data_IF_620836812492
#
_entry.id   IF_620836812492
#
_cell.length_a   1.000
_cell.length_b   1.000
_cell.length_c   1.000
_cell.angle_alpha   90.00
_cell.angle_beta   90.00
_cell.angle_gamma   90.00
#
_symmetry.space_group_name_H-M   'P 1'
#
loop_
_entity.id
_entity.type
_entity.pdbx_description
1 polymer ?
#
# COMPACT_ATOMS: atom_id res chain seq x y z
N UNK A 1 -14.52 -10.36 40.79
CA UNK A 1 -15.46 -10.25 39.90
C UNK A 1 -15.27 -9.20 38.64
N UNK A 2 -13.85 -9.00 38.61
CA UNK A 2 -13.72 -7.85 37.63
C UNK A 2 -14.12 -7.94 36.22
N UNK A 3 -15.41 -7.76 35.37
CA UNK A 3 -16.02 -7.62 34.22
C UNK A 3 -15.00 -7.01 33.25
N UNK A 4 -14.24 -7.47 32.50
CA UNK A 4 -13.28 -7.20 31.41
C UNK A 4 -14.73 -6.43 30.12
N UNK A 5 -14.54 -5.43 29.86
CA UNK A 5 -15.58 -4.91 29.01
C UNK A 5 -14.47 -5.14 27.81
N UNK A 6 -14.95 -6.14 26.87
CA UNK A 6 -14.36 -6.20 25.66
C UNK A 6 -14.44 -4.70 24.93
N UNK A 7 -13.45 -4.10 24.92
CA UNK A 7 -13.51 -3.06 23.93
C UNK A 7 -13.84 -3.12 22.54
N UNK A 8 -14.73 -3.66 21.81
CA UNK A 8 -14.57 -3.99 20.46
C UNK A 8 -14.19 -2.85 19.95
N UNK A 9 -13.34 -3.16 18.97
CA UNK A 9 -11.89 -1.97 17.89
C UNK A 9 -13.25 -1.66 17.40
N UNK A 10 -13.78 -0.08 17.58
CA UNK A 10 -14.42 0.84 16.06
C UNK A 10 -13.55 0.44 15.01
N UNK A 11 -14.63 0.71 13.98
CA UNK A 11 -13.72 0.28 12.39
C UNK A 11 -13.20 1.33 12.00
N UNK A 12 -12.09 1.81 12.72
CA UNK A 12 -11.17 3.05 12.32
C UNK A 12 -9.87 2.65 11.22
N UNK A 13 -9.81 3.22 10.17
CA UNK A 13 -9.41 3.71 8.80
C UNK A 13 -7.73 3.03 9.31
N UNK A 14 -7.24 3.63 10.28
CA UNK A 14 -6.29 3.95 11.03
C UNK A 14 -5.33 2.48 10.67
N UNK A 15 -5.85 1.56 10.77
CA UNK A 15 -4.80 0.21 11.03
C UNK A 15 -4.43 -0.12 9.31
N UNK A 16 -5.80 -0.04 8.07
CA UNK A 16 -5.50 -0.44 7.25
C UNK A 16 -4.73 0.88 6.12
N UNK A 17 -5.12 2.12 6.72
CA UNK A 17 -3.91 2.93 6.41
C UNK A 17 -2.51 3.08 6.59
N UNK A 18 -2.49 2.40 7.97
CA UNK A 18 -0.81 2.51 8.68
C UNK A 18 -0.42 1.47 7.57
N UNK A 19 -0.88 0.38 7.70
CA UNK A 19 -0.19 -1.13 6.77
C UNK A 19 -0.16 -0.48 5.46
N UNK A 20 -0.79 0.25 4.39
CA UNK A 20 -0.52 1.07 3.11
C UNK A 20 0.58 1.88 3.37
N UNK A 21 0.69 2.53 3.93
CA UNK A 21 1.28 3.81 4.58
C UNK A 21 3.06 2.68 4.32
N UNK A 22 2.70 1.83 5.24
CA UNK A 22 4.25 1.20 5.44
C UNK A 22 4.64 0.54 4.69
N UNK A 23 3.96 -0.21 3.75
CA UNK A 23 4.42 -0.81 2.39
C UNK A 23 5.02 -0.18 1.71
N UNK A 24 4.68 1.11 1.34
CA UNK A 24 5.22 2.35 0.57
C UNK A 24 6.67 2.56 0.82
N UNK A 25 6.52 2.82 2.19
CA UNK A 25 7.51 2.73 2.89
C UNK A 25 9.12 1.62 2.90
N UNK A 26 8.04 0.83 2.72
CA UNK A 26 8.91 -0.79 1.93
C UNK A 26 9.89 -0.95 0.67
N UNK A 27 9.00 0.16 0.04
CA UNK A 27 9.97 0.18 -1.29
C UNK A 27 11.18 0.93 -1.01
N UNK A 28 11.63 1.31 -0.20
CA UNK A 28 12.92 2.33 0.39
C UNK A 28 13.65 0.87 1.53
N UNK A 29 13.15 0.22 1.55
CA UNK A 29 13.21 -1.05 2.39
C UNK A 29 13.41 -0.39 4.21
N UNK A 30 12.47 0.98 4.40
CA UNK A 30 11.97 1.04 5.50
C UNK A 30 10.32 0.89 6.08
N UNK A 31 10.16 -0.01 6.72
CA UNK A 31 9.13 -0.42 7.57
C UNK A 31 8.21 0.82 8.46
N UNK A 32 8.47 1.72 7.43
CA UNK A 32 8.14 3.46 8.30
C UNK A 32 6.53 4.07 7.59
N UNK A 33 5.54 4.24 7.99
CA UNK A 33 4.22 4.91 7.25
C UNK A 33 5.12 6.47 7.32
N UNK A 34 5.88 7.01 8.11
CA UNK A 34 5.99 8.13 7.64
C UNK A 34 6.79 8.48 6.36
N UNK A 35 7.86 7.20 6.33
CA UNK A 35 8.53 7.05 4.82
C UNK A 35 7.97 7.10 3.70
N UNK A 36 6.90 6.60 3.71
CA UNK A 36 5.21 6.11 2.90
C UNK A 36 4.95 7.44 2.35
N UNK A 37 4.58 8.17 3.65
CA UNK A 37 3.94 9.31 3.59
C UNK A 37 4.81 10.56 2.61
N UNK A 38 6.14 10.56 2.66
CA UNK A 38 7.25 11.23 2.42
C UNK A 38 7.43 11.02 0.81
N UNK A 39 7.58 10.14 0.47
CA UNK A 39 7.22 9.43 -0.91
C UNK A 39 6.07 9.95 -1.97
N UNK A 40 4.71 9.43 -1.23
CA UNK A 40 3.27 10.15 -1.42
C UNK A 40 4.17 11.54 -1.92
N UNK A 41 4.51 12.24 -1.05
CA UNK A 41 4.43 13.62 -1.20
C UNK A 41 5.50 14.44 -2.09
N UNK A 42 6.38 13.47 -2.18
CA UNK A 42 7.73 13.70 -3.46
C UNK A 42 6.85 13.42 -4.78
N UNK A 43 5.94 12.10 -5.01
CA UNK A 43 5.50 11.82 -6.01
C UNK A 43 4.34 13.18 -6.49
N UNK A 44 3.43 13.79 -5.64
CA UNK A 44 2.43 14.58 -5.68
C UNK A 44 3.02 16.04 -6.62
N UNK A 45 4.10 16.45 -5.73
CA UNK A 45 5.19 17.54 -6.06
C UNK A 45 5.47 17.33 -7.53
N UNK A 46 6.26 15.98 -8.20
CA UNK A 46 7.48 15.86 -9.42
C UNK A 46 6.01 15.02 -10.62
N UNK A 47 5.43 14.26 -10.58
CA UNK A 47 4.20 13.73 -11.33
C UNK A 47 3.35 12.70 -10.58
N UNK A 48 2.37 13.30 -10.45
CA UNK A 48 0.61 13.06 -9.82
C UNK A 48 0.63 11.97 -10.51
N UNK A 49 0.32 11.80 -11.62
CA UNK A 49 0.17 10.49 -12.65
C UNK A 49 0.79 9.00 -12.05
N UNK A 50 2.62 8.75 -12.10
CA UNK A 50 2.84 7.74 -11.36
C UNK A 50 2.22 7.88 -10.12
N UNK A 51 2.06 8.70 -9.30
CA UNK A 51 1.55 8.44 -7.74
C UNK A 51 0.13 7.72 -8.01
N UNK A 52 -0.41 8.31 -8.99
CA UNK A 52 -1.87 7.24 -8.94
C UNK A 52 -1.88 5.76 -9.14
N UNK A 53 -0.79 5.62 -10.15
CA UNK A 53 -0.60 4.52 -10.54
C UNK A 53 0.29 3.71 -9.63
N UNK A 54 1.02 4.04 -8.75
CA UNK A 54 2.15 3.01 -7.57
C UNK A 54 0.95 3.38 -6.52
N UNK A 55 -0.33 4.11 -6.09
CA UNK A 55 -1.16 3.59 -5.70
C UNK A 55 -1.95 2.86 -5.52
N UNK A 56 -2.67 2.86 -6.78
CA UNK A 56 -3.20 1.49 -7.56
C UNK A 56 -2.63 0.16 -7.44
N UNK A 57 -1.85 0.09 -7.63
CA UNK A 57 -0.58 -1.04 -7.97
C UNK A 57 -0.88 -1.58 -6.38
N UNK A 58 -0.13 -0.68 -5.57
CA UNK A 58 0.16 -0.88 -3.99
C UNK A 58 -1.29 -1.66 -3.08
N UNK A 59 -2.55 -0.49 -3.31
CA UNK A 59 -3.91 -1.13 -3.34
C UNK A 59 -4.38 -2.56 -3.93
N UNK A 60 -3.97 -2.98 -4.88
CA UNK A 60 -4.84 -4.01 -5.38
C UNK A 60 -3.52 -5.11 -4.66
N UNK A 61 -2.40 -5.28 -4.67
CA UNK A 61 -1.39 -5.80 -3.98
C UNK A 61 -1.61 -6.48 -2.18
N UNK A 62 -2.42 -5.54 -1.34
CA UNK A 62 -3.00 -5.46 0.08
C UNK A 62 -3.86 -6.09 -0.19
N UNK A 63 -4.83 -5.89 -1.35
CA UNK A 63 -6.60 -6.54 -1.81
C UNK A 63 -6.18 -8.29 -1.82
N UNK A 64 -5.09 -8.48 -2.57
CA UNK A 64 -5.41 -9.54 -3.70
C UNK A 64 -5.44 -11.03 -2.74
N UNK A 65 -4.59 -10.71 -1.67
CA UNK A 65 -4.13 -11.93 -0.12
C UNK A 65 -5.92 -12.06 0.41
N UNK A 66 -6.03 -10.82 0.75
CA UNK A 66 -7.95 -10.74 1.29
C UNK A 66 -8.65 -11.72 0.40
N UNK A 67 -8.69 -11.87 -0.62
CA UNK A 67 -9.86 -12.37 -1.74
C UNK A 67 -9.50 -14.21 -1.48
N UNK A 68 -7.91 -14.34 -1.92
CA UNK A 68 -7.91 -15.70 -1.59
C UNK A 68 -7.64 -16.34 -0.52
N UNK A 69 -8.39 -16.04 0.59
CA UNK A 69 -8.12 -15.89 2.20
C UNK A 69 -7.84 -16.08 2.92
N UNK A 70 -6.14 -15.71 2.09
CA UNK A 70 -4.68 -15.60 3.44
C UNK A 70 -4.71 -14.96 4.22
N UNK A 71 -4.51 -15.49 5.48
CA UNK A 71 -4.63 -14.41 6.65
C UNK A 71 -3.24 -14.64 7.39
N UNK A 72 -2.10 -14.68 6.06
CA UNK A 72 -0.90 -14.41 6.80
C UNK A 72 -0.16 -13.23 7.37
N UNK A 73 0.46 -13.54 8.41
CA UNK A 73 0.92 -12.36 9.30
C UNK A 73 1.91 -11.06 8.68
N UNK A 74 2.62 -11.84 7.36
CA UNK A 74 3.64 -11.41 6.30
C UNK A 74 2.71 -10.11 5.76
N UNK A 75 1.31 -10.10 5.46
CA UNK A 75 0.51 -9.24 4.90
C UNK A 75 0.12 -8.55 5.90
N UNK A 76 0.02 -8.12 7.19
CA UNK A 76 -0.06 -7.00 7.96
C UNK A 76 1.43 -6.33 8.04
N UNK A 77 2.48 -7.33 7.91
CA UNK A 77 3.92 -6.75 7.72
C UNK A 77 3.70 -5.78 6.44
N UNK A 78 3.56 -5.81 5.42
CA UNK A 78 3.14 -4.97 4.49
C UNK A 78 4.35 -5.29 4.02
N UNK A 79 4.76 -6.51 3.87
CA UNK A 79 5.77 -7.48 2.86
C UNK A 79 5.65 -8.06 1.39
N UNK A 80 3.56 -7.99 1.21
CA UNK A 80 2.82 -8.43 0.12
C UNK A 80 2.52 -6.95 -1.00
N UNK A 81 2.25 -6.01 -0.05
CA UNK A 81 2.37 -4.56 -0.80
C UNK A 81 3.13 -3.93 -1.61
N UNK A 82 4.65 -3.82 -1.13
CA UNK A 82 5.80 -3.12 -1.55
C UNK A 82 5.84 -3.49 -3.45
N UNK A 83 5.56 -4.75 -3.55
CA UNK A 83 5.76 -5.39 -4.63
C UNK A 83 4.92 -4.69 -6.04
N UNK A 84 3.61 -4.02 -5.27
CA UNK A 84 2.26 -3.48 -6.00
C UNK A 84 2.99 -2.66 -6.53
N UNK A 85 3.07 -1.49 -6.03
CA UNK A 85 3.69 0.23 -6.54
C UNK A 85 4.48 -0.40 -7.16
N UNK A 86 5.59 -1.04 -7.79
CA UNK A 86 6.93 -0.86 -8.60
C UNK A 86 5.64 -1.48 -10.00
N UNK A 87 5.08 -2.30 -9.36
CA UNK A 87 4.27 -3.05 -11.20
C UNK A 87 3.33 -2.62 -11.65
N UNK A 88 1.96 -1.57 -10.58
CA UNK A 88 2.14 -0.36 -11.11
C UNK A 88 2.42 0.55 -12.01
N UNK A 89 3.43 0.90 -11.64
CA UNK A 89 4.42 2.00 -12.24
C UNK A 89 4.66 1.50 -13.62
N UNK A 90 5.15 0.41 -13.71
CA UNK A 90 5.48 0.30 -15.15
C UNK A 90 4.26 -0.05 -15.75
N UNK A 91 3.08 -0.71 -15.03
CA UNK A 91 2.10 -1.11 -16.28
C UNK A 91 1.34 0.37 -16.72
N UNK A 92 1.41 1.15 -16.06
CA UNK A 92 0.92 2.60 -16.44
C UNK A 92 2.51 2.74 -17.52
N UNK A 93 3.64 3.07 -17.18
CA UNK A 93 4.65 3.24 -18.14
C UNK A 93 4.77 2.42 -19.79
N UNK A 94 4.07 1.32 -19.48
CA UNK A 94 4.24 0.54 -21.00
C UNK A 94 2.58 1.03 -21.76
N UNK A 95 1.52 1.48 -20.51
CA UNK A 95 0.25 2.04 -21.27
C UNK A 95 0.20 3.25 -22.25
N UNK A 96 1.35 4.26 -21.52
CA UNK A 96 1.48 5.41 -22.12
C UNK A 96 2.31 5.65 -23.03
N UNK A 97 2.85 4.65 -23.73
CA UNK A 97 3.94 4.88 -24.66
C UNK A 97 3.71 4.72 -25.58
N UNK A 98 3.04 5.36 -26.75
CA UNK A 98 2.72 5.57 -28.36
C UNK A 98 3.11 4.96 -29.30
N UNK A 99 5.00 4.73 -28.92
CA UNK A 99 5.91 3.80 -29.64
C UNK A 99 5.30 2.59 -29.80
N UNK A 100 4.47 1.81 -29.24
CA UNK A 100 4.54 0.64 -28.69
C UNK A 100 2.91 -0.22 -29.07
N UNK A 101 2.03 1.03 -29.83
CA UNK A 101 0.90 0.73 -30.20
C UNK A 101 0.32 0.45 -31.96
#
# INVERSE_FOLDING_TARGET
>A
MHAAATDAPSPSLSAPLRTLLRSLGQIVLQSNAATGACRIGAWLLGEPLLMYAALLGAFAANISPMLVGSADADLRAGMLGFNGAPAGLVAFSFMGDPANA
#
